data_IF_474916381977
#
_entry.id   IF_474916381977
#
_cell.length_a   1.000
_cell.length_b   1.000
_cell.length_c   1.000
_cell.angle_alpha   90.00
_cell.angle_beta   90.00
_cell.angle_gamma   90.00
#
_symmetry.space_group_name_H-M   'P 1'
#
loop_
_entity.id
_entity.type
_entity.pdbx_description
1 polymer ?
#
# COMPACT_ATOMS: atom_id res chain seq x y z
N UNK A 1 -17.52 -19.11 -26.37
CA UNK A 1 -17.76 -18.69 -25.25
C UNK A 1 -16.83 -17.76 -24.70
N UNK A 2 -17.08 -16.38 -24.96
CA UNK A 2 -16.45 -15.44 -24.48
C UNK A 2 -15.96 -15.59 -23.35
N UNK A 3 -14.47 -15.32 -22.69
CA UNK A 3 -13.91 -15.51 -21.10
C UNK A 3 -14.51 -14.15 -20.83
N UNK A 4 -15.08 -13.97 -19.66
CA UNK A 4 -15.06 -13.10 -18.58
C UNK A 4 -13.84 -12.42 -18.23
N UNK A 5 -13.73 -11.86 -18.78
CA UNK A 5 -11.87 -10.59 -18.01
C UNK A 5 -12.66 -10.66 -17.05
N UNK A 6 -12.13 -10.92 -15.51
CA UNK A 6 -12.41 -10.83 -14.31
C UNK A 6 -12.58 -8.97 -14.02
N UNK A 7 -13.14 -8.98 -13.37
CA UNK A 7 -13.60 -7.79 -12.99
C UNK A 7 -12.25 -6.84 -12.31
N UNK A 8 -11.34 -5.66 -12.94
CA UNK A 8 -11.06 -5.52 -12.38
C UNK A 8 -11.03 -4.44 -10.84
N UNK A 9 -9.96 -5.40 -10.22
CA UNK A 9 -10.38 -4.79 -9.05
C UNK A 9 -9.99 -3.15 -8.64
N UNK A 10 -11.45 -3.06 -7.68
CA UNK A 10 -11.27 -1.34 -7.10
C UNK A 10 -9.92 -0.66 -6.63
N UNK A 11 -9.64 0.21 -7.58
CA UNK A 11 -8.21 0.58 -6.67
C UNK A 11 -8.84 1.67 -5.51
N UNK A 12 -7.91 1.41 -4.65
CA UNK A 12 -8.03 1.94 -2.97
C UNK A 12 -7.20 2.49 -2.53
N UNK A 13 -5.79 2.39 -3.54
CA UNK A 13 -4.90 2.64 -3.33
C UNK A 13 -4.37 4.15 -4.21
N UNK A 14 -4.03 5.39 -3.51
CA UNK A 14 -2.80 6.33 -4.58
C UNK A 14 -1.41 6.29 -4.02
N UNK A 15 -1.19 5.49 -5.42
CA UNK A 15 0.73 6.15 -5.32
C UNK A 15 0.73 7.24 -6.43
N UNK A 16 2.06 7.69 -5.67
CA UNK A 16 2.46 9.19 -6.16
C UNK A 16 3.98 9.40 -5.52
N UNK A 17 4.56 8.09 -6.06
CA UNK A 17 6.23 8.43 -5.93
C UNK A 17 7.13 7.93 -7.30
N UNK A 18 7.99 7.88 -7.13
CA UNK A 18 9.45 7.46 -8.70
C UNK A 18 9.66 6.62 -8.36
N UNK A 19 10.01 6.44 -7.22
CA UNK A 19 11.29 5.24 -6.36
C UNK A 19 10.51 4.25 -5.34
N UNK A 20 10.71 3.18 -5.41
CA UNK A 20 10.41 2.25 -4.26
C UNK A 20 11.22 1.12 -3.68
N UNK A 21 11.37 0.59 -3.38
CA UNK A 21 12.09 -0.85 -2.62
C UNK A 21 11.15 -2.04 -3.08
N UNK A 22 12.12 -2.71 -4.53
CA UNK A 22 12.00 -3.97 -4.91
C UNK A 22 12.08 -4.83 -3.74
N UNK A 23 10.89 -5.79 -3.89
CA UNK A 23 10.92 -7.28 -3.13
C UNK A 23 12.06 -7.79 -2.78
N UNK A 24 13.10 -7.96 -3.99
CA UNK A 24 13.85 -8.97 -4.14
C UNK A 24 15.09 -8.39 -3.35
N UNK A 25 15.11 -6.77 -3.29
CA UNK A 25 16.20 -5.74 -2.21
C UNK A 25 15.72 -5.68 -1.14
N UNK A 26 14.43 -5.17 -0.99
CA UNK A 26 14.32 -5.77 0.72
C UNK A 26 14.53 -7.12 1.18
N UNK A 27 14.04 -8.37 0.75
CA UNK A 27 14.32 -9.60 1.09
C UNK A 27 15.98 -10.10 1.28
N UNK A 28 17.01 -8.88 0.15
CA UNK A 28 18.58 -9.17 0.77
C UNK A 28 19.22 -8.55 1.76
N UNK A 29 18.64 -7.27 1.54
CA UNK A 29 18.99 -6.55 3.53
C UNK A 29 18.62 -7.44 4.51
N UNK A 30 19.77 -7.52 5.51
CA UNK A 30 19.55 -8.76 6.80
C UNK A 30 18.92 -7.53 7.33
N UNK A 31 18.97 -6.61 7.74
CA UNK A 31 18.47 -5.16 8.48
C UNK A 31 16.70 -5.09 8.07
N UNK A 32 16.61 -5.14 6.91
CA UNK A 32 15.57 -4.84 6.63
C UNK A 32 14.18 -6.04 6.80
N UNK A 33 14.63 -7.08 6.31
CA UNK A 33 13.75 -8.77 6.82
C UNK A 33 13.82 -9.24 8.16
N UNK A 34 14.77 -8.42 8.81
CA UNK A 34 14.98 -8.72 10.45
C UNK A 34 14.30 -7.83 11.17
N UNK A 35 14.05 -6.31 10.29
CA UNK A 35 13.61 -5.39 11.38
C UNK A 35 11.77 -5.90 11.00
N UNK A 36 11.67 -5.53 9.97
CA UNK A 36 9.78 -5.56 9.25
C UNK A 36 9.63 -6.80 8.32
N UNK A 37 8.27 -6.75 8.73
CA UNK A 37 7.34 -7.25 8.53
C UNK A 37 6.91 -6.74 7.08
N UNK A 38 6.78 -7.96 5.56
CA UNK A 38 6.26 -7.26 4.45
C UNK A 38 4.79 -8.01 4.98
N UNK A 39 3.44 -7.10 4.88
CA UNK A 39 2.53 -6.96 4.50
C UNK A 39 1.28 -7.15 3.40
N UNK A 40 2.18 -5.95 2.43
CA UNK A 40 1.49 -6.26 0.80
C UNK A 40 2.63 -5.86 0.04
N UNK A 41 2.37 -5.69 -1.47
CA UNK A 41 3.36 -5.20 -2.10
C UNK A 41 2.22 -5.01 -3.53
N UNK A 42 3.49 -4.14 -4.63
CA UNK A 42 2.34 -3.36 -5.64
C UNK A 42 3.44 -3.85 -7.23
N UNK A 43 2.25 -5.18 -7.71
CA UNK A 43 3.37 -5.22 -8.80
C UNK A 43 2.40 -4.49 -10.41
N UNK A 44 3.74 -3.55 -11.18
CA UNK A 44 2.58 -2.87 -12.24
C UNK A 44 2.94 -3.97 -13.55
N UNK A 45 3.06 -4.59 -13.34
CA UNK A 45 3.80 -6.11 -14.50
C UNK A 45 4.77 -5.82 -15.52
N UNK A 46 6.05 -5.13 -14.71
CA UNK A 46 7.02 -5.35 -15.43
C UNK A 46 8.07 -6.19 -15.01
N UNK A 47 7.48 -7.34 -13.54
CA UNK A 47 8.10 -8.35 -12.75
C UNK A 47 8.63 -7.74 -11.83
N UNK A 48 9.05 -6.81 -11.26
CA UNK A 48 9.64 -6.13 -10.50
C UNK A 48 8.56 -5.54 -9.31
N UNK A 49 8.08 -6.31 -8.27
CA UNK A 49 7.00 -5.87 -7.15
C UNK A 49 7.94 -5.02 -6.04
N UNK A 50 7.44 -3.96 -6.25
CA UNK A 50 8.02 -2.99 -4.59
C UNK A 50 7.05 -3.79 -3.64
N UNK A 51 7.74 -3.33 -2.25
CA UNK A 51 6.75 -3.40 -1.11
C UNK A 51 5.83 -2.14 -0.72
N UNK A 52 4.47 -2.36 -0.57
CA UNK A 52 3.51 -1.44 -0.16
C UNK A 52 3.59 -1.12 1.35
N UNK A 53 3.42 -1.98 1.53
CA UNK A 53 3.09 -2.32 3.34
C UNK A 53 4.14 -3.06 4.22
N UNK A 54 4.50 -2.48 5.00
CA UNK A 54 5.28 -2.72 6.24
C UNK A 54 5.30 -2.78 7.72
N UNK A 55 5.27 -3.74 8.53
CA UNK A 55 5.38 -3.39 9.74
C UNK A 55 6.21 -3.95 10.53
N UNK A 56 7.29 -3.45 12.09
CA UNK A 56 8.19 -3.96 12.01
C UNK A 56 7.55 -5.47 13.31
N UNK A 57 8.38 -6.25 13.47
CA UNK A 57 8.66 -7.41 14.28
C UNK A 57 8.15 -6.87 15.97
N UNK A 58 8.91 -6.20 15.98
CA UNK A 58 8.92 -6.00 17.88
C UNK A 58 8.85 -4.21 18.33
N UNK A 59 8.18 -3.65 17.31
CA UNK A 59 8.09 -2.27 17.60
C UNK A 59 6.81 -1.66 16.59
N UNK A 60 5.94 -0.86 17.45
CA UNK A 60 4.75 0.05 17.13
C UNK A 60 5.09 1.02 15.81
N UNK A 61 5.47 0.45 14.72
CA UNK A 61 5.90 0.94 13.42
C UNK A 61 5.29 0.45 12.18
N UNK A 62 4.26 1.26 11.77
CA UNK A 62 3.79 0.83 10.70
C UNK A 62 4.03 1.48 9.19
N UNK A 63 4.70 1.06 8.40
CA UNK A 63 4.86 2.44 6.98
C UNK A 63 4.11 1.82 5.78
N UNK A 64 3.67 2.77 4.88
CA UNK A 64 3.03 2.69 3.58
C UNK A 64 3.41 3.31 2.39
N UNK A 65 4.08 2.85 1.30
CA UNK A 65 4.12 3.41 0.20
C UNK A 65 2.89 4.70 -0.51
N UNK A 66 1.74 3.96 -0.71
CA UNK A 66 0.89 4.79 -1.19
C UNK A 66 0.15 6.04 0.54
N UNK A 67 -0.74 6.11 -0.48
CA UNK A 67 -1.03 7.70 0.06
C UNK A 67 -2.20 7.54 1.14
N UNK A 68 -2.84 7.56 2.00
CA UNK A 68 -4.03 6.77 2.93
C UNK A 68 -4.89 8.18 2.36
N UNK A 69 -4.20 9.19 3.27
CA UNK A 69 -4.72 9.99 3.48
C UNK A 69 -5.59 11.01 2.61
N UNK A 70 -5.10 10.70 1.07
CA UNK A 70 -5.53 11.28 -0.03
C UNK A 70 -7.27 11.66 -0.26
N UNK A 71 -7.74 10.17 -0.20
CA UNK A 71 -9.04 9.56 -0.25
C UNK A 71 -9.97 10.49 -0.26
N UNK A 72 -10.01 11.15 1.66
CA UNK A 72 -10.36 11.65 2.14
C UNK A 72 -10.19 12.99 2.24
N UNK A 73 -8.70 13.81 1.57
CA UNK A 73 -9.03 15.14 2.24
C UNK A 73 -7.89 15.87 0.67
N UNK A 74 -7.80 15.57 -0.62
CA UNK A 74 -6.97 15.41 -1.39
C UNK A 74 -7.82 15.32 -2.84
N UNK A 75 -8.23 16.29 -3.39
CA UNK A 75 -9.01 16.01 -4.74
C UNK A 75 -8.63 16.74 -5.67
N UNK A 76 -7.32 17.62 -5.81
CA UNK A 76 -6.57 18.03 -7.12
C UNK A 76 -5.96 16.96 -8.20
N UNK A 77 -6.28 15.66 -7.66
CA UNK A 77 -5.91 14.67 -9.08
C UNK A 77 -6.67 13.56 -9.20
N UNK A 78 -7.65 13.39 -10.52
CA UNK A 78 -8.76 12.79 -10.73
C UNK A 78 -8.37 10.98 -10.48
N UNK A 79 -6.94 10.61 -10.40
CA UNK A 79 -6.90 9.41 -10.23
C UNK A 79 -6.86 8.94 -8.57
N UNK A 80 -6.63 10.04 -8.07
CA UNK A 80 -6.90 10.06 -6.52
C UNK A 80 -8.59 9.39 -6.28
N UNK A 81 -8.20 7.73 -5.14
CA UNK A 81 -9.64 7.17 -5.24
C UNK A 81 -10.82 7.66 -4.02
N UNK A 82 -11.72 8.15 -4.94
CA UNK A 82 -13.03 8.51 -3.84
C UNK A 82 -14.25 7.81 -3.64
N UNK A 83 -13.83 6.82 -3.80
CA UNK A 83 -15.00 5.44 -3.45
C UNK A 83 -15.05 5.25 -2.22
N UNK A 84 -16.78 4.98 -1.89
CA UNK A 84 -16.95 4.32 -0.12
C UNK A 84 -15.82 3.50 -0.10
N UNK A 85 -15.14 2.31 -0.27
CA UNK A 85 -14.32 1.57 0.00
C UNK A 85 -12.38 2.54 0.39
N UNK A 86 -12.65 3.15 -0.63
CA UNK A 86 -10.91 4.16 -0.40
C UNK A 86 -11.01 4.57 0.64
N UNK A 87 -12.19 5.29 1.36
CA UNK A 87 -12.36 6.42 2.20
C UNK A 87 -12.64 5.34 3.00
N UNK A 88 -13.41 4.32 3.40
CA UNK A 88 -12.94 3.23 4.39
C UNK A 88 -11.58 2.44 4.73
N UNK A 89 -10.73 2.19 3.47
CA UNK A 89 -9.22 2.19 3.55
C UNK A 89 -8.65 2.64 4.86
N UNK A 90 -9.19 4.31 4.20
CA UNK A 90 -8.28 5.28 4.79
C UNK A 90 -9.08 5.61 6.34
N UNK A 91 -9.79 5.01 6.56
CA UNK A 91 -10.74 5.48 8.28
C UNK A 91 -10.03 4.36 8.87
N UNK A 92 -10.00 2.97 8.54
CA UNK A 92 -9.32 1.81 9.18
C UNK A 92 -7.76 2.00 9.28
N UNK A 93 -6.94 2.15 8.50
CA UNK A 93 -5.85 2.81 8.37
C UNK A 93 -5.36 3.50 9.78
N UNK A 94 -6.29 4.71 9.54
CA UNK A 94 -6.47 5.96 10.67
C UNK A 94 -6.75 5.13 11.88
N UNK A 95 -7.69 4.42 12.32
CA UNK A 95 -7.81 3.81 13.83
C UNK A 95 -6.92 2.36 14.36
N UNK A 96 -6.57 2.05 13.16
CA UNK A 96 -5.30 1.13 13.59
C UNK A 96 -3.86 1.50 14.38
N UNK A 97 -3.68 2.88 13.59
CA UNK A 97 -2.34 3.55 13.93
C UNK A 97 -2.98 4.59 15.20
N UNK A 98 -4.28 4.73 15.46
CA UNK A 98 -4.71 5.77 16.50
C UNK A 98 -4.63 4.62 18.03
N UNK A 99 -5.21 3.20 17.81
CA UNK A 99 -5.12 2.24 18.52
C UNK A 99 -3.80 1.94 19.29
N UNK A 100 -2.87 2.16 18.70
CA UNK A 100 -1.56 1.53 18.90
C UNK A 100 -0.83 3.31 19.64
N UNK A 101 -1.46 4.57 19.91
CA UNK A 101 -0.81 5.40 20.45
C UNK A 101 -1.38 5.33 22.05
#
# INVERSE_FOLDING_TARGET
>A
KKKKMGKADERIEFNWHRYGIYLSEFYKSKELRGFFNVLSYDDYGDGKPIVSTVEAFNYPIIAVQYHPEKNLFDFWNQNIPHTRKAQQFTEDLAFIFIDEC
#
